data_IF_154245742406
#
_entry.id   IF_154245742406
#
_cell.length_a   1.000
_cell.length_b   1.000
_cell.length_c   1.000
_cell.angle_alpha   90.00
_cell.angle_beta   90.00
_cell.angle_gamma   90.00
#
_symmetry.space_group_name_H-M   'P 1'
#
loop_
_entity.id
_entity.type
_entity.pdbx_description
1 polymer ?
#
# COMPACT_ATOMS: atom_id res chain seq x y z
N UNK A 1 13.89 -34.72 -6.30
CA UNK A 1 12.80 -34.09 -6.87
C UNK A 1 12.83 -33.75 -8.01
N UNK A 2 13.62 -33.56 -8.58
CA UNK A 2 13.96 -32.73 -9.84
C UNK A 2 13.52 -33.35 -10.78
N UNK A 3 13.21 -34.99 -11.05
CA UNK A 3 12.26 -35.98 -11.84
C UNK A 3 10.99 -35.44 -11.66
N UNK A 4 10.13 -35.20 -10.45
CA UNK A 4 8.91 -35.06 -11.46
C UNK A 4 8.35 -33.60 -11.59
N UNK A 5 9.37 -32.79 -11.72
CA UNK A 5 9.44 -31.33 -12.73
C UNK A 5 9.74 -31.73 -14.07
N UNK A 6 10.56 -32.97 -14.59
CA UNK A 6 10.66 -32.92 -15.58
C UNK A 6 9.21 -33.23 -16.59
N UNK A 7 8.25 -34.60 -15.86
CA UNK A 7 7.14 -35.09 -15.85
C UNK A 7 6.31 -34.41 -16.03
N UNK A 8 5.84 -33.05 -15.25
CA UNK A 8 4.82 -32.41 -14.95
C UNK A 8 4.94 -31.51 -16.22
N UNK A 9 5.79 -31.09 -16.52
CA UNK A 9 6.67 -29.36 -17.68
C UNK A 9 6.17 -30.14 -18.99
N UNK A 10 6.74 -31.79 -19.03
CA UNK A 10 6.54 -32.36 -20.13
C UNK A 10 4.47 -32.85 -20.61
N UNK A 11 4.21 -33.12 -19.44
CA UNK A 11 2.67 -33.15 -20.19
C UNK A 11 2.17 -31.69 -20.24
N UNK A 12 2.45 -31.10 -19.32
CA UNK A 12 2.12 -29.57 -20.05
C UNK A 12 2.31 -29.20 -21.41
N UNK A 13 3.59 -29.50 -21.89
CA UNK A 13 3.46 -29.03 -23.25
C UNK A 13 3.42 -30.21 -24.41
N UNK A 14 3.36 -31.04 -23.73
CA UNK A 14 2.43 -32.25 -24.82
C UNK A 14 0.82 -32.08 -24.89
N UNK A 15 0.17 -31.87 -23.81
CA UNK A 15 -1.18 -30.98 -23.95
C UNK A 15 -1.20 -30.21 -24.84
N UNK A 16 -0.40 -29.10 -24.64
CA UNK A 16 -0.71 -27.41 -25.55
C UNK A 16 -0.20 -27.79 -27.11
N UNK A 17 0.46 -28.49 -27.57
CA UNK A 17 1.17 -29.49 -28.60
C UNK A 17 0.24 -30.20 -29.50
N UNK A 18 -0.48 -30.97 -28.79
CA UNK A 18 -1.87 -31.73 -29.27
C UNK A 18 -3.02 -30.72 -29.52
N UNK A 19 -3.29 -29.87 -28.55
CA UNK A 19 -4.58 -29.08 -28.49
C UNK A 19 -4.15 -28.10 -30.30
N UNK A 20 -2.89 -27.77 -30.50
CA UNK A 20 -2.48 -27.57 -31.80
C UNK A 20 -2.53 -28.39 -32.56
N UNK A 21 -2.33 -28.84 -32.65
CA UNK A 21 -2.15 -29.98 -33.86
C UNK A 21 -3.68 -30.51 -34.08
N UNK A 22 -4.70 -30.52 -33.20
CA UNK A 22 -6.14 -30.93 -33.00
C UNK A 22 -6.74 -29.98 -33.98
N UNK A 23 -6.19 -28.91 -33.71
CA UNK A 23 -6.96 -27.57 -34.44
C UNK A 23 -6.33 -27.46 -35.86
N UNK A 24 -5.26 -27.97 -36.61
CA UNK A 24 -4.90 -27.59 -37.25
C UNK A 24 -5.12 -29.06 -38.87
N UNK A 25 -5.99 -30.09 -38.29
CA UNK A 25 -6.73 -31.27 -39.31
C UNK A 25 -7.93 -30.86 -39.17
N UNK A 26 -8.89 -30.10 -39.15
CA UNK A 26 -10.17 -29.65 -39.81
C UNK A 26 -10.59 -29.34 -40.95
N UNK A 27 -9.57 -29.44 -41.92
CA UNK A 27 -9.94 -28.54 -43.18
C UNK A 27 -9.21 -29.32 -44.28
N UNK A 28 -9.93 -30.70 -44.29
CA UNK A 28 -9.36 -31.58 -45.17
C UNK A 28 -10.47 -30.76 -46.58
N UNK A 29 -9.64 -30.66 -47.61
CA UNK A 29 -10.78 -30.25 -48.93
C UNK A 29 -11.08 -31.71 -49.64
N UNK A 30 -12.06 -31.29 -49.70
CA UNK A 30 -13.05 -32.47 -50.60
C UNK A 30 -12.89 -32.96 -51.84
N UNK A 31 -12.06 -34.15 -51.87
CA UNK A 31 -12.06 -34.42 -53.19
C UNK A 31 -13.21 -35.07 -54.25
N UNK A 32 -13.67 -34.52 -54.89
CA UNK A 32 -14.69 -34.61 -56.00
C UNK A 32 -14.33 -35.88 -56.89
N UNK A 33 -15.02 -36.98 -56.38
CA UNK A 33 -15.36 -38.41 -57.40
C UNK A 33 -16.52 -38.43 -58.11
N UNK A 34 -16.57 -39.28 -58.54
CA UNK A 34 -17.57 -39.48 -59.72
C UNK A 34 -18.97 -39.85 -59.27
N UNK A 35 -20.34 -39.64 -59.79
CA UNK A 35 -21.21 -40.72 -59.16
C UNK A 35 -21.67 -41.96 -59.19
N UNK A 36 -21.58 -43.27 -58.63
CA UNK A 36 -21.87 -44.38 -58.25
C UNK A 36 -22.95 -44.32 -57.53
N UNK A 37 -24.11 -44.48 -58.49
CA UNK A 37 -25.32 -44.64 -57.96
C UNK A 37 -25.66 -46.15 -57.25
N UNK A 38 -25.31 -46.17 -55.76
CA UNK A 38 -25.76 -47.79 -55.34
C UNK A 38 -26.87 -46.71 -53.82
N UNK A 39 -27.60 -47.70 -53.90
CA UNK A 39 -28.67 -46.92 -52.97
C UNK A 39 -27.84 -46.96 -51.15
N UNK A 40 -27.41 -45.77 -50.50
CA UNK A 40 -26.99 -45.78 -49.76
C UNK A 40 -27.37 -45.91 -48.51
N UNK A 41 -27.42 -47.47 -47.06
CA UNK A 41 -28.48 -47.66 -45.95
C UNK A 41 -28.23 -45.77 -45.50
N UNK A 42 -29.98 -45.57 -45.68
CA UNK A 42 -29.51 -44.54 -44.63
C UNK A 42 -28.97 -43.94 -43.34
N UNK A 43 -27.89 -43.41 -43.55
CA UNK A 43 -26.99 -42.92 -42.51
C UNK A 43 -27.35 -41.77 -41.38
N UNK A 44 -28.60 -41.97 -41.38
CA UNK A 44 -28.99 -40.44 -40.49
C UNK A 44 -29.77 -40.86 -39.33
N UNK A 45 -29.37 -42.08 -38.39
CA UNK A 45 -29.24 -42.67 -37.05
C UNK A 45 -28.33 -43.39 -36.83
N UNK A 46 -27.30 -42.56 -36.65
CA UNK A 46 -26.38 -42.69 -35.72
C UNK A 46 -26.86 -41.59 -34.62
N UNK A 47 -27.72 -42.59 -33.32
CA UNK A 47 -28.15 -41.68 -32.70
C UNK A 47 -26.86 -41.54 -31.87
N UNK A 48 -26.73 -40.36 -31.44
CA UNK A 48 -25.78 -40.18 -30.80
C UNK A 48 -25.36 -40.43 -29.27
N UNK A 49 -24.27 -41.54 -29.21
CA UNK A 49 -24.22 -42.16 -28.12
C UNK A 49 -24.52 -41.56 -26.88
N UNK A 50 -25.07 -42.41 -25.95
CA UNK A 50 -26.22 -41.54 -25.12
C UNK A 50 -25.22 -41.35 -23.34
N UNK A 51 -23.99 -40.98 -24.10
CA UNK A 51 -23.10 -40.31 -22.36
C UNK A 51 -22.59 -38.84 -23.33
N UNK A 52 -22.83 -38.91 -24.48
CA UNK A 52 -22.65 -37.11 -25.14
C UNK A 52 -23.18 -36.35 -23.86
N UNK A 53 -22.99 -35.70 -23.13
CA UNK A 53 -23.33 -34.83 -22.42
C UNK A 53 -23.36 -33.22 -23.18
N UNK A 54 -24.56 -33.06 -23.39
CA UNK A 54 -25.05 -31.68 -24.32
C UNK A 54 -24.60 -30.21 -23.73
N UNK A 55 -23.75 -30.18 -23.48
CA UNK A 55 -22.62 -28.76 -22.55
C UNK A 55 -23.46 -27.43 -22.61
N UNK A 56 -24.69 -27.55 -23.57
CA UNK A 56 -25.28 -26.33 -24.29
C UNK A 56 -26.78 -26.38 -23.42
N UNK A 57 -27.19 -27.44 -23.20
CA UNK A 57 -28.75 -28.11 -22.73
C UNK A 57 -28.53 -27.61 -21.43
N UNK A 58 -27.31 -27.71 -20.14
CA UNK A 58 -27.61 -28.04 -19.27
C UNK A 58 -27.00 -26.40 -18.82
N UNK A 59 -26.10 -25.43 -19.39
CA UNK A 59 -25.96 -24.17 -18.87
C UNK A 59 -26.87 -22.85 -19.75
N UNK A 60 -27.56 -23.37 -20.74
CA UNK A 60 -29.02 -22.77 -21.32
C UNK A 60 -29.93 -22.85 -20.25
N UNK A 61 -30.17 -23.75 -19.56
CA UNK A 61 -31.51 -23.50 -17.88
C UNK A 61 -31.31 -24.60 -17.16
N UNK A 62 -30.54 -23.56 -16.17
CA UNK A 62 -29.64 -23.49 -15.29
C UNK A 62 -30.66 -23.93 -13.99
N UNK A 63 -31.59 -25.42 -13.67
CA UNK A 63 -32.27 -25.93 -13.08
C UNK A 63 -31.00 -26.02 -11.56
N UNK A 64 -31.26 -25.65 -10.13
CA UNK A 64 -30.50 -25.44 -9.06
C UNK A 64 -30.76 -26.75 -8.79
N UNK A 65 -32.20 -27.70 -9.07
CA UNK A 65 -32.27 -28.98 -8.43
C UNK A 65 -32.05 -29.77 -8.99
N UNK A 66 -30.92 -29.55 -10.40
CA UNK A 66 -30.65 -30.53 -11.12
C UNK A 66 -29.04 -31.28 -10.60
N UNK A 67 -29.06 -32.22 -10.32
CA UNK A 67 -27.90 -33.00 -9.54
C UNK A 67 -26.87 -32.98 -11.17
N UNK A 68 -26.92 -32.98 -12.05
CA UNK A 68 -26.36 -32.59 -13.45
C UNK A 68 -25.49 -31.00 -13.44
N UNK A 69 -26.15 -30.51 -13.33
CA UNK A 69 -25.55 -29.16 -13.16
C UNK A 69 -24.70 -28.70 -11.85
N UNK A 70 -24.69 -29.20 -11.29
CA UNK A 70 -24.09 -28.87 -10.00
C UNK A 70 -23.13 -30.03 -9.86
N UNK A 71 -22.38 -31.30 -10.92
CA UNK A 71 -21.38 -32.28 -11.14
C UNK A 71 -20.59 -31.38 -12.39
N UNK A 72 -21.16 -30.97 -13.25
CA UNK A 72 -20.65 -29.84 -14.34
C UNK A 72 -19.64 -28.54 -13.80
N UNK A 73 -20.95 -28.15 -12.84
CA UNK A 73 -20.25 -26.99 -12.03
C UNK A 73 -19.02 -27.63 -11.17
N UNK A 74 -18.82 -28.59 -10.56
CA UNK A 74 -18.06 -28.72 -9.75
C UNK A 74 -16.87 -29.61 -10.77
N UNK A 75 -17.16 -29.75 -11.90
CA UNK A 75 -15.70 -30.26 -13.21
C UNK A 75 -15.30 -29.04 -13.21
N UNK A 76 -16.11 -28.06 -13.81
CA UNK A 76 -15.40 -26.36 -14.25
C UNK A 76 -14.53 -25.93 -12.79
N UNK A 77 -15.61 -26.06 -11.78
CA UNK A 77 -14.33 -25.23 -10.49
C UNK A 77 -13.20 -26.39 -10.92
N UNK A 78 -12.88 -27.26 -10.42
CA UNK A 78 -11.88 -28.26 -10.77
C UNK A 78 -11.12 -28.00 -11.35
N UNK A 79 -11.57 -27.97 -12.81
CA UNK A 79 -10.44 -27.26 -14.29
C UNK A 79 -9.89 -25.95 -13.67
N UNK A 80 -10.83 -24.84 -13.57
CA UNK A 80 -10.42 -23.42 -13.15
C UNK A 80 -9.71 -24.04 -11.45
N UNK A 81 -9.31 -24.47 -10.96
CA UNK A 81 -8.63 -24.85 -9.76
C UNK A 81 -7.76 -25.12 -10.36
N UNK A 82 -7.13 -25.88 -11.28
CA UNK A 82 -6.10 -26.71 -11.83
C UNK A 82 -5.20 -25.68 -12.45
N UNK A 83 -5.83 -24.54 -13.60
CA UNK A 83 -5.67 -23.36 -14.03
C UNK A 83 -4.40 -22.63 -13.24
N UNK A 84 -5.30 -22.34 -12.10
CA UNK A 84 -4.99 -21.36 -11.16
C UNK A 84 -3.42 -21.76 -10.31
N UNK A 85 -3.58 -22.75 -10.26
CA UNK A 85 -2.53 -24.11 -9.86
C UNK A 85 -1.26 -24.23 -10.77
N UNK A 86 -1.44 -24.08 -12.17
CA UNK A 86 -0.54 -24.50 -13.35
C UNK A 86 -0.02 -22.44 -13.32
N UNK A 87 -0.70 -21.44 -12.79
CA UNK A 87 -0.04 -20.27 -13.06
C UNK A 87 0.80 -20.50 -11.92
N UNK A 88 0.43 -20.36 -10.97
CA UNK A 88 1.57 -20.40 -9.43
C UNK A 88 2.81 -21.14 -10.01
N UNK A 89 2.39 -22.57 -10.19
CA UNK A 89 3.96 -23.43 -10.53
C UNK A 89 4.65 -22.74 -11.47
N UNK A 90 4.41 -22.35 -12.18
CA UNK A 90 5.21 -21.20 -13.55
C UNK A 90 5.90 -19.90 -12.58
N UNK A 91 4.69 -19.09 -12.26
CA UNK A 91 5.10 -17.81 -11.42
C UNK A 91 6.03 -17.89 -10.42
N UNK A 92 6.07 -18.63 -9.30
CA UNK A 92 7.05 -19.59 -8.26
C UNK A 92 8.02 -20.53 -8.89
N UNK A 93 8.19 -21.28 -10.25
CA UNK A 93 9.37 -22.04 -10.82
C UNK A 93 9.36 -23.07 -10.17
N UNK A 94 7.96 -23.57 -9.96
CA UNK A 94 7.85 -24.40 -9.17
C UNK A 94 7.92 -24.84 -7.55
N UNK A 95 7.88 -23.77 -7.04
CA UNK A 95 7.79 -23.55 -5.35
C UNK A 95 6.04 -23.42 -5.00
N UNK A 96 6.19 -24.12 -4.25
CA UNK A 96 4.50 -24.33 -3.47
C UNK A 96 4.33 -23.57 -2.47
N UNK A 97 3.97 -22.22 -2.02
CA UNK A 97 3.20 -21.62 -0.88
C UNK A 97 2.03 -22.22 -0.20
N UNK A 98 2.51 -22.58 0.97
CA UNK A 98 1.06 -23.92 1.60
C UNK A 98 0.94 -22.81 2.57
N UNK A 99 -0.51 -22.61 3.03
CA UNK A 99 -1.15 -22.19 4.07
C UNK A 99 -0.58 -22.13 5.18
N UNK A 100 0.12 -20.85 6.14
CA UNK A 100 1.18 -20.42 6.62
C UNK A 100 0.62 -19.09 7.57
N UNK A 101 0.80 -18.82 8.54
CA UNK A 101 0.96 -17.84 9.90
C UNK A 101 1.93 -17.36 9.00
N UNK A 102 1.84 -16.07 8.87
CA UNK A 102 2.60 -14.49 8.04
C UNK A 102 4.31 -13.86 8.96
N UNK A 103 5.37 -14.09 9.67
CA UNK A 103 6.00 -13.63 10.44
C UNK A 103 5.60 -12.04 11.21
N UNK A 104 5.66 -11.59 11.84
CA UNK A 104 5.55 -10.12 12.06
C UNK A 104 6.39 -9.15 11.31
N UNK A 105 7.54 -10.04 10.78
CA UNK A 105 8.71 -9.28 9.82
C UNK A 105 8.04 -9.38 8.91
N UNK A 106 7.62 -10.18 8.47
CA UNK A 106 6.84 -10.64 6.91
C UNK A 106 5.39 -9.55 6.74
N UNK A 107 4.83 -8.97 7.84
CA UNK A 107 3.82 -8.36 8.03
C UNK A 107 4.03 -6.92 7.81
N UNK A 108 5.37 -6.72 8.73
CA UNK A 108 5.45 -5.33 8.81
C UNK A 108 5.93 -5.15 7.54
N UNK A 109 6.82 -6.03 6.52
CA UNK A 109 7.36 -5.24 5.33
C UNK A 109 6.22 -5.25 4.08
N UNK A 110 5.34 -6.11 4.51
CA UNK A 110 3.79 -5.93 3.24
C UNK A 110 2.58 -5.63 3.53
N UNK A 111 2.16 -5.23 5.22
CA UNK A 111 1.06 -5.04 5.60
C UNK A 111 1.13 -4.50 6.57
N UNK A 112 1.53 -3.46 6.91
CA UNK A 112 2.15 -2.60 8.12
C UNK A 112 0.96 -2.18 8.54
N UNK A 113 -0.21 -2.31 8.12
CA UNK A 113 -1.62 -2.21 9.03
C UNK A 113 -2.45 -3.13 9.35
N UNK A 114 -1.72 -4.18 8.72
CA UNK A 114 -2.49 -5.80 9.47
C UNK A 114 -2.24 -6.03 10.90
N UNK A 115 -3.10 -6.75 12.03
CA UNK A 115 -2.76 -7.34 13.03
C UNK A 115 -2.44 -9.00 12.55
N UNK A 116 -1.18 -9.28 13.15
CA UNK A 116 -0.57 -10.44 12.79
C UNK A 116 -1.76 -11.52 13.23
N UNK A 117 -2.24 -11.17 14.36
CA UNK A 117 -3.15 -12.39 14.72
C UNK A 117 -3.91 -12.80 14.29
N UNK A 118 -4.30 -12.04 12.88
CA UNK A 118 -5.95 -12.29 12.45
C UNK A 118 -5.24 -12.07 11.00
N UNK A 119 -4.37 -13.10 10.25
CA UNK A 119 -3.69 -12.99 9.07
C UNK A 119 -3.35 -14.18 8.91
N UNK A 120 -4.17 -14.99 7.32
CA UNK A 120 -3.34 -16.00 7.21
C UNK A 120 -3.38 -15.69 5.54
N UNK A 121 -1.80 -16.22 5.77
CA UNK A 121 -1.44 -16.31 3.96
C UNK A 121 -2.34 -17.71 3.35
N UNK A 122 -3.12 -17.81 2.66
CA UNK A 122 -3.64 -18.97 2.10
C UNK A 122 -2.80 -19.85 0.90
N UNK A 123 -1.73 -18.89 0.48
CA UNK A 123 -0.68 -19.45 -0.56
C UNK A 123 -1.88 -20.04 -1.80
N UNK A 124 -1.00 -21.28 -1.90
CA UNK A 124 -1.57 -21.90 -3.18
C UNK A 124 -3.02 -22.04 -2.71
N UNK A 125 -3.67 -22.24 -1.57
CA UNK A 125 -5.25 -22.67 -1.63
C UNK A 125 -5.99 -21.27 -2.36
N UNK A 126 -5.50 -20.25 -2.07
CA UNK A 126 -5.87 -19.03 -2.73
C UNK A 126 -6.40 -19.06 -3.69
N UNK A 127 -4.85 -19.57 -4.60
CA UNK A 127 -4.95 -19.70 -6.29
C UNK A 127 -6.17 -20.32 -6.52
N UNK A 128 -6.11 -21.58 -5.93
CA UNK A 128 -7.25 -22.81 -6.39
C UNK A 128 -8.00 -22.20 -6.52
N UNK A 129 -8.36 -21.20 -5.27
CA UNK A 129 -10.19 -20.74 -5.15
C UNK A 129 -10.16 -19.75 -6.25
N UNK A 130 -9.22 -18.63 -6.53
CA UNK A 130 -9.65 -17.55 -7.51
C UNK A 130 -9.62 -18.70 -9.04
N UNK A 131 -8.53 -19.06 -9.24
CA UNK A 131 -8.76 -20.07 -10.42
C UNK A 131 -10.06 -20.84 -10.17
N UNK A 132 -10.66 -21.29 -9.70
CA UNK A 132 -12.29 -22.12 -9.72
C UNK A 132 -13.18 -20.86 -9.99
N UNK A 133 -13.01 -19.84 -8.95
CA UNK A 133 -14.13 -18.63 -9.57
C UNK A 133 -14.24 -17.89 -10.29
N UNK A 134 -13.08 -17.95 -11.47
CA UNK A 134 -12.59 -17.14 -12.42
C UNK A 134 -13.11 -18.40 -13.69
N UNK A 135 -13.55 -19.52 -14.16
CA UNK A 135 -13.72 -20.11 -14.63
C UNK A 135 -15.58 -19.95 -15.29
N UNK A 136 -16.54 -20.13 -14.37
CA UNK A 136 -17.61 -20.07 -14.34
C UNK A 136 -18.19 -18.93 -15.46
N UNK A 137 -17.73 -18.04 -14.63
CA UNK A 137 -18.12 -16.59 -15.71
C UNK A 137 -17.42 -16.68 -17.34
N UNK A 138 -16.70 -16.78 -17.24
CA UNK A 138 -15.59 -17.32 -18.70
C UNK A 138 -16.44 -18.29 -19.46
N UNK A 139 -16.65 -18.99 -18.66
CA UNK A 139 -17.57 -20.45 -19.94
C UNK A 139 -19.05 -19.80 -20.19
N UNK A 140 -19.55 -18.65 -19.13
CA UNK A 140 -20.89 -18.64 -19.76
C UNK A 140 -20.78 -16.97 -20.50
N UNK A 141 -19.67 -16.53 -21.03
CA UNK A 141 -19.36 -15.55 -21.94
C UNK A 141 -18.95 -16.94 -23.34
N UNK A 142 -18.15 -17.70 -23.10
CA UNK A 142 -17.59 -18.29 -24.81
C UNK A 142 -18.75 -19.32 -24.91
N UNK A 143 -19.44 -20.03 -24.01
CA UNK A 143 -20.07 -21.04 -24.35
C UNK A 143 -19.65 -21.98 -25.03
N UNK A 144 -18.90 -22.52 -24.21
CA UNK A 144 -18.50 -24.25 -25.14
C UNK A 144 -19.21 -25.45 -25.64
N UNK A 145 -18.77 -25.37 -26.77
CA UNK A 145 -19.85 -26.41 -27.33
C UNK A 145 -19.88 -27.66 -27.35
N UNK A 146 -18.48 -28.09 -26.77
CA UNK A 146 -17.91 -29.88 -26.15
C UNK A 146 -16.92 -30.07 -24.72
N UNK A 147 -16.98 -30.57 -24.33
CA UNK A 147 -16.79 -31.24 -23.02
C UNK A 147 -15.25 -30.71 -22.92
N UNK A 148 -14.51 -31.04 -23.76
CA UNK A 148 -12.93 -30.59 -24.14
C UNK A 148 -12.96 -29.02 -24.06
N UNK A 149 -13.71 -28.36 -25.12
CA UNK A 149 -13.27 -26.94 -24.82
C UNK A 149 -13.72 -26.14 -23.62
N UNK A 150 -15.15 -26.83 -22.80
CA UNK A 150 -14.97 -26.51 -21.59
C UNK A 150 -14.22 -26.63 -20.33
N UNK A 151 -13.29 -27.87 -20.38
CA UNK A 151 -12.17 -28.16 -19.48
C UNK A 151 -11.19 -27.17 -19.98
N UNK A 152 -10.78 -26.96 -21.06
CA UNK A 152 -9.34 -25.93 -21.89
C UNK A 152 -9.68 -24.94 -21.05
N UNK A 153 -10.83 -23.96 -21.81
CA UNK A 153 -12.01 -22.55 -21.40
C UNK A 153 -11.99 -22.87 -19.70
N UNK A 154 -12.24 -23.45 -18.93
CA UNK A 154 -11.97 -23.67 -17.88
C UNK A 154 -10.70 -23.36 -16.90
N UNK A 155 -9.77 -24.06 -17.59
CA UNK A 155 -8.28 -24.23 -16.68
C UNK A 155 -7.79 -22.27 -17.41
N UNK A 156 -8.00 -22.50 -18.75
CA UNK A 156 -7.35 -21.15 -19.28
C UNK A 156 -8.33 -19.58 -18.49
N UNK A 157 -9.16 -19.97 -18.18
CA UNK A 157 -9.90 -18.98 -17.40
C UNK A 157 -9.49 -18.83 -15.89
N UNK A 158 -9.06 -19.91 -15.39
CA UNK A 158 -8.67 -20.16 -13.92
C UNK A 158 -6.88 -19.30 -13.80
N UNK A 159 -6.10 -19.88 -14.80
CA UNK A 159 -4.86 -19.22 -14.62
C UNK A 159 -4.91 -17.81 -14.93
N UNK A 160 -6.03 -17.55 -16.19
CA UNK A 160 -5.82 -15.79 -16.68
C UNK A 160 -6.23 -14.79 -15.12
N UNK A 161 -7.31 -15.57 -14.36
CA UNK A 161 -7.81 -14.91 -13.26
C UNK A 161 -7.51 -14.80 -12.02
N UNK A 162 -6.29 -15.84 -12.18
CA UNK A 162 -5.07 -15.88 -10.83
C UNK A 162 -4.04 -14.84 -11.27
N UNK A 163 -3.83 -14.05 -12.33
CA UNK A 163 -3.21 -13.75 -12.55
C UNK A 163 -3.81 -11.79 -12.75
N UNK A 164 -4.64 -11.99 -13.38
CA UNK A 164 -5.52 -10.78 -12.89
C UNK A 164 -5.84 -9.80 -11.48
N UNK A 165 -6.17 -11.48 -10.41
CA UNK A 165 -6.16 -10.91 -8.89
C UNK A 165 -4.55 -10.59 -8.27
N UNK A 166 -3.79 -11.10 -9.17
CA UNK A 166 -2.37 -10.50 -8.31
C UNK A 166 -2.12 -8.96 -8.80
N UNK A 167 -2.44 -8.87 -10.19
CA UNK A 167 -2.57 -7.39 -10.54
C UNK A 167 -3.13 -6.64 -10.01
N UNK A 168 -4.65 -6.56 -9.62
CA UNK A 168 -4.92 -5.97 -8.58
C UNK A 168 -4.59 -5.64 -7.15
N UNK A 169 -3.95 -6.88 -6.27
CA UNK A 169 -3.71 -7.26 -5.25
C UNK A 169 -2.08 -6.04 -5.49
N UNK A 170 -1.68 -6.10 -6.30
CA UNK A 170 -0.25 -5.42 -6.18
C UNK A 170 -0.72 -3.87 -6.46
N UNK A 171 -1.61 -3.39 -7.49
CA UNK A 171 -2.21 -1.84 -7.45
C UNK A 171 -2.74 -1.99 -6.42
N UNK A 172 -3.84 -1.95 -5.65
CA UNK A 172 -4.25 -2.01 -4.58
C UNK A 172 -3.33 -1.78 -3.08
N UNK A 173 -2.30 -2.38 -3.08
CA UNK A 173 -1.64 -2.50 -2.17
C UNK A 173 -0.67 -1.47 -2.49
N UNK A 174 0.46 -1.30 -3.24
CA UNK A 174 0.75 0.45 -3.99
C UNK A 174 -0.50 1.57 -3.80
N UNK A 175 -1.90 1.24 -3.93
CA UNK A 175 -2.79 2.88 -4.06
C UNK A 175 -3.11 2.91 -2.45
N UNK A 176 -2.98 2.21 -1.71
CA UNK A 176 -2.85 2.25 0.27
C UNK A 176 -1.30 2.50 0.92
N UNK A 177 -0.09 2.51 0.34
CA UNK A 177 0.89 2.22 0.81
C UNK A 177 1.14 4.20 -0.05
N UNK A 178 0.71 4.41 -1.27
CA UNK A 178 0.28 6.07 -1.73
C UNK A 178 -0.42 7.26 -0.24
N UNK A 179 -1.68 6.26 -0.34
CA UNK A 179 -2.32 7.04 0.64
C UNK A 179 -2.00 6.94 2.14
N UNK A 180 -1.49 6.08 2.76
CA UNK A 180 -0.63 5.93 3.82
C UNK A 180 0.17 7.11 4.10
N UNK A 181 1.11 7.03 2.77
CA UNK A 181 2.10 8.39 2.92
C UNK A 181 1.68 9.45 2.79
N UNK A 182 0.51 9.90 1.85
CA UNK A 182 0.47 11.00 1.95
C UNK A 182 -0.27 11.06 2.93
N UNK A 183 -1.20 10.19 3.91
CA UNK A 183 -1.76 10.91 5.30
C UNK A 183 -0.81 10.96 6.59
N UNK A 184 0.19 10.30 6.51
CA UNK A 184 1.24 10.26 7.17
C UNK A 184 2.22 12.05 7.15
N UNK A 185 2.04 11.95 5.40
CA UNK A 185 2.98 13.28 5.15
C UNK A 185 2.19 14.61 5.73
N UNK A 186 0.67 14.40 5.67
CA UNK A 186 -0.35 15.95 6.05
C UNK A 186 -0.28 15.55 7.84
N UNK A 187 -0.11 14.88 7.92
CA UNK A 187 -0.01 14.89 9.86
C UNK A 187 1.64 15.19 10.11
N UNK A 188 2.52 15.21 9.62
CA UNK A 188 3.85 15.41 10.09
C UNK A 188 4.03 16.67 9.57
N UNK A 189 3.35 17.56 8.40
CA UNK A 189 3.44 18.61 7.82
C UNK A 189 2.72 19.67 9.10
N UNK A 190 1.57 19.50 9.90
CA UNK A 190 0.73 19.90 10.24
C UNK A 190 1.27 20.34 11.59
N UNK A 191 2.09 19.80 12.66
CA UNK A 191 2.63 20.30 14.16
C UNK A 191 3.91 21.42 13.56
N UNK A 192 4.78 20.55 12.37
CA UNK A 192 6.20 21.54 11.83
C UNK A 192 5.76 22.97 11.66
N UNK A 193 4.54 23.63 11.09
CA UNK A 193 4.42 25.00 10.40
C UNK A 193 4.34 25.76 12.39
N UNK A 194 3.69 25.53 12.93
CA UNK A 194 3.24 26.02 14.27
C UNK A 194 4.50 26.30 15.27
N UNK A 195 5.43 25.16 15.06
CA UNK A 195 6.91 25.22 15.96
C UNK A 195 7.36 25.96 15.08
N UNK A 196 7.93 26.40 14.21
CA UNK A 196 8.66 27.33 13.25
C UNK A 196 8.14 28.93 13.32
N UNK A 197 6.59 28.84 13.79
CA UNK A 197 6.18 30.29 13.94
C UNK A 197 6.26 30.67 15.69
N UNK A 198 6.22 29.84 16.10
CA UNK A 198 6.46 29.63 17.85
C UNK A 198 7.96 30.11 17.86
N UNK A 199 9.29 29.83 17.30
CA UNK A 199 10.44 30.34 17.21
C UNK A 199 10.65 31.67 16.79
N UNK A 200 9.73 31.99 15.77
CA UNK A 200 10.25 33.06 15.23
C UNK A 200 9.77 34.41 15.54
N UNK A 201 8.54 34.16 16.87
CA UNK A 201 7.88 35.25 17.55
C UNK A 201 8.50 35.16 18.39
N UNK A 202 9.12 34.32 18.62
CA UNK A 202 9.73 34.06 20.41
C UNK A 202 11.37 34.99 19.79
N UNK A 203 11.99 34.36 19.10
CA UNK A 203 12.69 35.43 18.48
C UNK A 203 13.02 37.01 18.18
N UNK A 204 11.61 37.17 18.12
CA UNK A 204 10.96 38.62 18.10
C UNK A 204 11.22 39.10 19.10
N UNK A 205 10.55 38.71 19.63
CA UNK A 205 10.30 39.12 21.51
C UNK A 205 11.46 39.18 21.79
N UNK A 206 12.61 38.43 22.04
CA UNK A 206 14.13 38.38 22.43
C UNK A 206 14.27 39.47 21.92
N UNK A 207 14.76 39.73 20.65
CA UNK A 207 15.12 41.06 20.19
C UNK A 207 14.71 42.23 20.54
N UNK A 208 13.56 42.14 20.81
CA UNK A 208 13.19 43.23 21.75
C UNK A 208 13.23 43.76 22.77
N UNK A 209 13.15 42.92 23.71
CA UNK A 209 13.37 42.72 25.04
C UNK A 209 15.05 43.22 25.12
N UNK A 210 15.94 42.27 23.89
CA UNK A 210 17.04 43.13 23.90
C UNK A 210 17.60 44.52 23.52
N UNK A 211 16.90 45.15 22.65
CA UNK A 211 16.94 46.24 22.74
C UNK A 211 16.88 47.50 23.45
N UNK A 212 16.29 46.86 24.83
CA UNK A 212 15.59 47.63 25.54
C UNK A 212 17.01 47.62 27.16
N UNK A 213 16.86 46.32 26.74
CA UNK A 213 18.32 45.52 28.12
C UNK A 213 19.42 46.02 27.62
N UNK A 214 20.48 46.57 28.64
CA UNK A 214 21.84 46.32 28.46
C UNK A 214 22.04 44.93 29.23
N UNK A 215 22.96 44.14 28.43
CA UNK A 215 23.59 42.80 28.80
C UNK A 215 24.91 43.55 29.38
N UNK A 216 25.05 43.57 30.81
CA UNK A 216 26.56 43.90 31.75
C UNK A 216 26.45 42.62 31.29
N UNK A 217 28.64 43.15 30.87
CA UNK A 217 29.64 42.20 30.40
C UNK A 217 30.05 40.72 32.12
N UNK A 218 29.23 39.78 31.22
CA UNK A 218 29.24 37.75 32.07
C UNK A 218 28.33 38.07 32.65
N UNK A 219 26.91 38.84 33.16
CA UNK A 219 25.72 37.91 33.93
C UNK A 219 24.63 37.50 32.96
N UNK A 220 24.41 36.14 33.82
CA UNK A 220 22.72 35.84 33.28
C UNK A 220 21.66 36.82 33.61
N UNK A 221 21.68 38.04 33.61
CA UNK A 221 20.70 38.79 33.71
C UNK A 221 20.69 39.75 32.78
N UNK A 222 19.27 40.48 31.84
CA UNK A 222 19.21 41.38 31.50
C UNK A 222 18.77 42.51 32.60
N UNK A 223 19.55 43.71 32.61
CA UNK A 223 18.47 45.14 33.07
C UNK A 223 18.42 45.89 32.22
N UNK A 224 17.36 46.35 32.70
CA UNK A 224 16.66 47.52 31.83
C UNK A 224 17.35 48.88 32.38
N UNK A 225 17.89 49.71 31.28
CA UNK A 225 18.53 50.75 31.88
C UNK A 225 18.16 52.55 31.74
N UNK A 226 16.76 51.93 30.77
CA UNK A 226 15.42 53.17 31.40
C UNK A 226 14.15 52.78 31.02
N UNK A 227 13.39 52.90 31.25
CA UNK A 227 11.62 52.76 31.28
C UNK A 227 11.53 52.33 29.77
N UNK A 228 11.26 51.02 29.57
CA UNK A 228 11.33 50.31 28.30
C UNK A 228 10.15 50.07 28.37
N UNK A 229 9.12 50.26 26.86
CA UNK A 229 7.55 50.00 26.96
C UNK A 229 7.75 48.24 26.07
N UNK A 230 7.49 47.66 26.65
CA UNK A 230 7.14 46.37 25.94
C UNK A 230 5.75 46.31 25.59
N UNK A 231 5.32 45.92 24.29
CA UNK A 231 4.09 45.31 24.05
C UNK A 231 3.76 43.69 24.28
N UNK A 232 2.32 44.20 25.35
CA UNK A 232 1.86 42.81 25.52
C UNK A 232 1.32 41.66 24.17
N UNK A 233 1.28 42.61 23.03
CA UNK A 233 0.84 41.31 22.29
C UNK A 233 1.59 40.83 21.62
N UNK A 234 3.12 41.41 21.84
CA UNK A 234 4.05 40.03 21.44
C UNK A 234 4.41 38.98 22.32
N UNK A 235 4.01 39.08 23.29
CA UNK A 235 3.85 37.90 24.20
C UNK A 235 2.26 37.07 24.47
N UNK A 236 1.57 37.50 24.17
CA UNK A 236 0.08 36.82 23.46
C UNK A 236 0.38 36.05 22.65
N UNK A 237 1.22 36.67 20.79
CA UNK A 237 1.69 35.96 19.78
C UNK A 237 2.29 34.98 20.38
N UNK A 238 3.04 34.66 21.18
CA UNK A 238 4.23 33.85 21.48
C UNK A 238 3.25 32.71 22.23
N UNK A 239 2.52 33.38 23.29
CA UNK A 239 1.62 32.21 24.02
C UNK A 239 0.46 31.35 23.21
N UNK A 240 0.32 32.29 22.09
CA UNK A 240 -0.77 31.40 21.30
C UNK A 240 -0.28 30.56 20.51
N UNK A 241 0.95 31.20 19.49
CA UNK A 241 1.35 29.82 19.05
C UNK A 241 2.22 29.00 19.95
N UNK A 242 2.30 28.85 21.10
CA UNK A 242 2.82 27.75 22.06
C UNK A 242 1.47 26.94 22.61
N UNK A 243 0.81 27.48 22.63
CA UNK A 243 -0.34 27.09 23.32
C UNK A 243 -1.05 26.01 22.09
N UNK A 244 -0.82 26.07 20.73
CA UNK A 244 -1.44 25.29 19.49
C UNK A 244 -0.64 24.57 19.21
N UNK A 245 0.87 23.84 19.97
CA UNK A 245 1.60 23.23 20.14
C UNK A 245 1.46 22.47 20.95
N UNK A 246 0.47 22.57 21.97
CA UNK A 246 1.11 22.11 23.69
C UNK A 246 0.58 20.44 23.62
N UNK A 247 1.36 19.66 24.23
CA UNK A 247 1.13 17.96 24.32
C UNK A 247 1.41 17.56 22.81
N UNK A 248 2.16 18.23 21.61
CA UNK A 248 2.90 17.91 20.33
C UNK A 248 4.12 17.10 21.00
N UNK A 249 4.93 17.78 21.62
CA UNK A 249 6.04 17.44 22.39
C UNK A 249 6.28 17.89 23.72
N UNK A 250 7.17 17.14 24.39
CA UNK A 250 7.31 17.37 26.25
C UNK A 250 8.42 18.53 26.31
N UNK A 251 9.11 18.90 25.24
CA UNK A 251 10.01 20.18 25.22
C UNK A 251 9.00 21.55 25.09
N UNK A 252 8.12 21.04 24.69
CA UNK A 252 7.45 22.57 23.90
C UNK A 252 6.66 22.94 25.50
N UNK A 253 6.18 21.41 26.39
CA UNK A 253 5.22 21.35 27.54
C UNK A 253 6.00 22.73 28.23
N UNK A 254 7.35 22.01 28.56
CA UNK A 254 8.46 22.62 29.53
C UNK A 254 8.52 24.24 29.16
N UNK A 255 8.89 24.40 27.50
CA UNK A 255 8.89 25.99 27.17
C UNK A 255 7.73 26.57 27.61
N UNK A 256 6.45 26.35 27.46
CA UNK A 256 5.25 26.57 27.63
C UNK A 256 5.19 27.18 29.24
N UNK A 257 5.46 26.59 30.07
CA UNK A 257 5.98 26.63 31.69
C UNK A 257 6.59 27.58 32.00
N UNK A 258 8.02 27.59 31.23
CA UNK A 258 8.94 28.66 31.77
C UNK A 258 8.76 29.83 31.22
N UNK A 259 7.88 29.99 30.22
CA UNK A 259 7.25 31.11 29.06
C UNK A 259 5.92 31.65 30.17
N UNK A 260 5.39 31.16 30.64
CA UNK A 260 4.57 31.75 31.81
C UNK A 260 5.18 32.32 33.12
N UNK A 261 6.18 31.82 33.57
CA UNK A 261 6.96 32.61 34.89
C UNK A 261 7.55 33.77 34.11
N UNK A 262 7.96 33.34 33.20
CA UNK A 262 8.61 34.31 32.72
C UNK A 262 7.89 35.61 32.51
N UNK A 263 6.29 35.31 32.06
CA UNK A 263 5.52 36.61 31.31
C UNK A 263 5.21 36.96 33.11
N UNK A 264 4.85 36.35 33.95
CA UNK A 264 4.28 36.53 35.34
C UNK A 264 5.66 37.19 36.32
N UNK A 265 6.90 37.00 35.59
CA UNK A 265 7.84 37.86 36.15
C UNK A 265 7.93 39.39 35.82
N UNK A 266 8.25 39.51 33.80
CA UNK A 266 7.98 40.77 33.61
C UNK A 266 6.63 41.61 34.32
N UNK A 267 5.42 41.43 34.71
CA UNK A 267 4.24 41.50 34.63
C UNK A 267 4.18 41.98 36.24
N UNK A 268 5.04 41.35 36.92
CA UNK A 268 5.46 41.83 38.31
C UNK A 268 5.92 42.98 38.67
N UNK A 269 6.81 42.89 37.72
CA UNK A 269 7.52 44.40 37.51
C UNK A 269 7.48 45.36 36.78
N UNK A 270 6.05 45.19 36.12
CA UNK A 270 5.88 46.28 35.24
C UNK A 270 4.46 47.01 35.61
N UNK A 271 4.32 48.26 35.66
CA UNK A 271 3.47 49.45 35.74
C UNK A 271 2.36 49.20 34.21
N UNK A 272 1.32 49.54 34.76
CA UNK A 272 0.35 49.49 32.86
C UNK A 272 0.03 51.46 33.42
N UNK A 273 0.65 52.37 32.71
CA UNK A 273 0.34 53.37 32.32
C UNK A 273 -1.02 53.82 32.36
N UNK A 274 -2.26 54.86 33.04
CA UNK A 274 -3.32 54.94 32.89
C UNK A 274 -3.43 55.17 31.90
N UNK A 275 -4.33 54.52 30.85
CA UNK A 275 -4.58 54.87 29.30
C UNK A 275 -3.52 54.45 28.64
N UNK A 276 -2.96 53.63 28.35
CA UNK A 276 -2.26 52.67 27.30
C UNK A 276 -2.27 51.21 27.22
N UNK A 277 -1.95 50.53 26.13
CA UNK A 277 -1.94 49.31 26.18
C UNK A 277 -0.34 48.48 26.28
N UNK A 278 0.37 49.41 26.74
CA UNK A 278 1.81 48.90 26.43
C UNK A 278 2.12 48.52 28.17
N UNK A 279 3.23 47.51 28.24
CA UNK A 279 3.87 47.37 29.57
C UNK A 279 4.88 48.20 29.92
N UNK A 280 4.86 49.27 30.77
CA UNK A 280 6.16 49.81 30.93
C UNK A 280 7.43 49.07 32.41
N UNK A 281 7.93 49.12 31.79
CA UNK A 281 9.00 48.10 32.95
C UNK A 281 10.14 49.01 33.65
N UNK A 282 9.85 49.16 34.83
CA UNK A 282 10.62 50.12 35.77
C UNK A 282 12.03 50.04 35.68
N UNK A 283 12.91 50.84 35.62
CA UNK A 283 14.01 51.16 35.34
C UNK A 283 15.01 50.48 36.80
N UNK A 284 15.58 49.70 36.37
CA UNK A 284 16.40 48.55 36.86
C UNK A 284 16.11 47.26 37.35
N UNK A 285 14.53 46.66 36.86
CA UNK A 285 14.37 45.44 36.70
C UNK A 285 15.13 44.85 36.11
N UNK A 286 15.52 43.08 36.43
CA UNK A 286 16.23 42.36 36.34
C UNK A 286 15.63 41.41 35.77
N UNK A 287 15.80 40.98 34.53
CA UNK A 287 15.28 39.19 34.06
C UNK A 287 16.23 38.62 33.78
N UNK A 288 15.64 37.11 34.30
CA UNK A 288 16.76 36.20 33.77
C UNK A 288 16.73 35.42 32.92
N UNK A 289 17.93 35.99 31.97
CA UNK A 289 18.35 35.81 30.71
C UNK A 289 18.51 34.28 30.48
N UNK A 290 18.71 33.26 31.25
CA UNK A 290 18.81 31.89 31.43
C UNK A 290 17.17 31.55 30.79
N UNK A 291 16.23 31.99 31.64
CA UNK A 291 15.06 31.70 31.02
C UNK A 291 14.49 31.70 29.38
N UNK A 292 14.91 32.85 28.91
CA UNK A 292 15.17 33.01 27.55
C UNK A 292 16.34 32.33 26.45
N UNK A 293 17.18 32.37 27.61
CA UNK A 293 18.10 30.75 26.68
C UNK A 293 17.29 29.14 26.66
N UNK A 294 16.69 28.98 27.55
CA UNK A 294 16.46 27.81 27.79
C UNK A 294 15.02 27.52 26.73
N UNK A 295 14.20 28.73 27.16
CA UNK A 295 12.94 28.71 25.88
C UNK A 295 13.37 28.01 24.96
N UNK A 296 14.04 29.25 24.62
CA UNK A 296 14.71 29.02 22.48
C UNK A 296 15.55 27.34 22.22
N UNK A 297 16.09 27.33 23.40
CA UNK A 297 17.15 25.86 23.15
C UNK A 297 16.14 24.71 23.52
N UNK A 298 15.00 24.69 24.31
CA UNK A 298 13.83 23.67 24.22
C UNK A 298 12.93 23.48 22.78
N UNK A 299 12.96 24.84 22.33
CA UNK A 299 11.70 25.11 20.82
C UNK A 299 13.13 24.64 19.50
N UNK A 300 14.14 24.98 20.05
CA UNK A 300 14.79 24.20 18.79
C UNK A 300 15.19 22.91 18.43
N UNK A 301 14.98 22.14 20.18
CA UNK A 301 15.08 20.03 20.56
C UNK A 301 14.03 20.26 19.79
N UNK A 302 12.79 20.54 20.51
CA UNK A 302 10.94 20.36 19.53
C UNK A 302 11.09 19.94 18.37
N UNK A 303 11.97 21.24 17.80
CA UNK A 303 11.71 21.39 16.29
C UNK A 303 12.61 20.07 15.93
N UNK A 304 13.95 20.20 16.22
CA UNK A 304 14.63 18.90 15.27
C UNK A 304 14.27 17.69 16.24
N UNK A 305 13.13 17.12 17.39
CA UNK A 305 12.97 15.94 17.49
C UNK A 305 11.57 15.53 16.85
N UNK A 306 10.83 16.55 15.92
CA UNK A 306 9.90 16.65 15.32
C UNK A 306 10.30 16.40 13.73
N UNK A 307 11.44 17.01 13.28
CA UNK A 307 11.94 16.68 11.78
C UNK A 307 12.82 14.65 12.30
N UNK A 308 13.19 14.67 13.11
CA UNK A 308 13.58 13.27 13.15
C UNK A 308 12.96 12.08 13.07
N UNK A 309 11.93 12.35 13.97
CA UNK A 309 10.55 11.63 14.15
C UNK A 309 9.81 11.26 12.78
N UNK A 310 10.11 12.19 11.67
CA UNK A 310 9.17 11.96 10.21
C UNK A 310 10.34 10.54 9.35
N UNK A 311 9.87 9.72 9.09
CA UNK A 311 11.27 8.81 8.67
C UNK A 311 11.77 9.59 7.21
N UNK A 312 12.50 9.84 6.74
CA UNK A 312 12.85 10.21 5.90
C UNK A 312 12.72 9.59 4.52
N UNK A 313 11.52 10.06 3.93
CA UNK A 313 10.80 9.76 2.77
C UNK A 313 11.77 9.77 1.70
N UNK A 314 12.65 10.36 1.10
CA UNK A 314 13.57 10.78 0.42
C UNK A 314 14.48 9.00 -0.54
N UNK A 315 14.75 8.57 0.37
CA UNK A 315 15.11 7.21 0.13
C UNK A 315 14.48 6.06 -0.86
N UNK A 316 12.94 6.00 -0.40
CA UNK A 316 11.86 4.90 -0.91
C UNK A 316 11.65 5.27 -2.77
N UNK A 317 11.55 6.53 -3.28
CA UNK A 317 10.86 6.95 -4.28
C UNK A 317 12.22 6.56 -5.58
N UNK A 318 13.62 6.28 -5.07
CA UNK A 318 14.77 5.71 -5.91
C UNK A 318 15.13 4.29 -6.40
N UNK A 319 14.13 3.51 -5.57
CA UNK A 319 14.16 2.28 -5.88
C UNK A 319 12.69 2.10 -6.92
N UNK A 320 11.94 2.30 -6.85
CA UNK A 320 10.89 2.51 -8.25
C UNK A 320 11.31 3.16 -9.49
N UNK A 321 11.94 3.25 -10.07
CA UNK A 321 12.44 3.46 -11.41
C UNK A 321 13.40 3.07 -11.93
N UNK A 322 14.26 1.60 -11.89
CA UNK A 322 15.11 1.20 -12.27
C UNK A 322 14.28 -0.10 -12.97
N UNK A 323 14.00 0.07 -14.37
CA UNK A 323 13.68 -0.93 -14.85
C UNK A 323 14.47 -2.30 -15.09
N UNK A 324 14.12 -3.27 -14.41
CA UNK A 324 14.81 -4.58 -14.21
C UNK A 324 15.23 -4.94 -15.67
N UNK A 325 16.33 -4.51 -16.09
CA UNK A 325 16.99 -5.16 -17.56
C UNK A 325 16.33 -6.83 -18.03
N UNK A 326 15.89 -7.21 -19.07
CA UNK A 326 15.59 -8.66 -19.32
C UNK A 326 17.09 -9.73 -19.15
N UNK A 327 16.92 -10.60 -18.36
CA UNK A 327 17.91 -11.22 -18.25
C UNK A 327 18.88 -12.08 -19.11
N UNK A 328 19.27 -11.30 -20.01
CA UNK A 328 20.50 -12.12 -20.90
C UNK A 328 20.88 -13.39 -20.64
N UNK A 329 20.80 -14.53 -21.29
CA UNK A 329 20.91 -15.32 -21.49
C UNK A 329 22.54 -15.87 -21.48
N UNK A 330 23.13 -16.38 -20.43
CA UNK A 330 24.63 -16.40 -20.63
C UNK A 330 24.57 -18.57 -20.95
N UNK A 331 24.92 -18.26 -22.41
CA UNK A 331 25.03 -19.66 -23.13
C UNK A 331 26.83 -19.75 -22.40
N UNK A 332 26.86 -20.65 -21.53
CA UNK A 332 28.01 -21.12 -20.88
C UNK A 332 28.32 -22.39 -21.90
N UNK A 333 29.11 -22.58 -23.08
CA UNK A 333 29.72 -23.66 -23.51
C UNK A 333 30.72 -24.07 -22.73
N UNK A 334 30.87 -26.00 -21.85
CA UNK A 334 31.32 -26.50 -21.96
C UNK A 334 31.17 -27.90 -23.09
N UNK A 335 32.99 -28.26 -23.36
CA UNK A 335 32.85 -29.54 -23.99
C UNK A 335 31.74 -30.87 -23.49
#
# INVERSE_FOLDING_TARGET
MKRINILISGFLLTTSLTATAAYSQSVSPNPTLPPTSSPIPNSNQIKPNSWEINVKEILETPNLADCKFWMMLGVILAAGSLGGLVYELLNLQGNIELPHKPTDDDLAVKFAYAHSTNVIDLGVVARLLIGALAAPPAIAIVRPETAFILLATSAVAGSAGTLIFRALQDRLLVAVLQTGINEVSARSIKPQQPIDEAIKDFDKLVQEVRKHSESPRGLTELKFTRDATLDPSDFEEVSKHLNQIQGVNPKVDEAIEIFKELVEEVRKHSESPSGTTKLKITKGTVLPFEHLQKIKTLLWQAKKDTETTTPANDSTAELASKPTPPAEGSTSSHN
#
